data_IF_015872397793
#
_entry.id   IF_015872397793
#
_cell.length_a   1.000
_cell.length_b   1.000
_cell.length_c   1.000
_cell.angle_alpha   90.00
_cell.angle_beta   90.00
_cell.angle_gamma   90.00
#
_symmetry.space_group_name_H-M   'P 1'
#
loop_
_entity.id
_entity.type
_entity.pdbx_description
1 polymer ?
#
# COMPACT_ATOMS: atom_id res chain seq x y z
N UNK A 1 42.26 10.21 -35.76
CA UNK A 1 43.45 9.59 -34.47
C UNK A 1 42.95 10.57 -33.38
N UNK A 2 42.56 9.65 -32.21
CA UNK A 2 41.94 8.60 -32.13
C UNK A 2 41.16 9.11 -30.67
N UNK A 3 40.37 8.24 -30.41
CA UNK A 3 39.22 8.42 -29.22
C UNK A 3 39.91 7.40 -28.16
N UNK A 4 40.56 8.04 -27.02
CA UNK A 4 41.61 7.33 -26.35
C UNK A 4 40.48 6.81 -25.30
N UNK A 5 40.20 5.23 -24.88
CA UNK A 5 38.84 4.94 -23.69
C UNK A 5 39.44 5.18 -22.87
N UNK A 6 38.75 5.67 -21.35
CA UNK A 6 39.23 5.90 -20.39
C UNK A 6 39.11 4.63 -19.17
N UNK A 7 38.98 3.21 -20.09
CA UNK A 7 38.85 1.92 -19.54
C UNK A 7 39.77 1.04 -19.07
N UNK A 8 40.90 1.57 -19.61
CA UNK A 8 41.87 0.49 -19.05
C UNK A 8 43.33 1.67 -18.52
N UNK A 9 43.67 1.78 -17.32
CA UNK A 9 44.64 2.41 -17.02
C UNK A 9 44.67 2.29 -15.39
N UNK A 10 45.15 1.50 -14.29
CA UNK A 10 45.60 0.87 -13.18
C UNK A 10 44.60 1.23 -12.43
N UNK A 11 44.07 -0.27 -11.54
CA UNK A 11 45.25 -0.75 -10.84
C UNK A 11 45.57 -0.57 -9.49
N UNK A 12 46.12 -1.51 -8.41
CA UNK A 12 46.57 -1.67 -7.18
C UNK A 12 46.01 -1.28 -6.28
N UNK A 13 45.32 -1.91 -5.10
CA UNK A 13 45.58 -2.43 -3.46
C UNK A 13 45.02 -0.74 -2.32
N UNK A 14 43.65 -1.26 -2.32
CA UNK A 14 43.54 -1.09 -0.75
C UNK A 14 42.36 -1.43 -0.14
N UNK A 15 43.51 -2.42 0.77
CA UNK A 15 42.58 -3.40 1.83
C UNK A 15 41.54 -2.90 2.79
N UNK A 16 40.25 -2.22 2.38
CA UNK A 16 39.43 -1.95 3.23
C UNK A 16 39.37 -2.93 4.01
N UNK A 17 40.00 -2.82 5.49
CA UNK A 17 39.70 -3.58 6.67
C UNK A 17 38.13 -3.92 6.72
N UNK A 18 37.41 -4.59 7.11
CA UNK A 18 35.74 -4.76 7.84
C UNK A 18 36.09 -4.98 8.97
N UNK A 19 35.84 -3.42 9.51
CA UNK A 19 35.44 -3.00 10.78
C UNK A 19 34.08 -2.11 10.73
N UNK A 20 33.03 -2.73 10.18
CA UNK A 20 31.64 -2.23 10.58
C UNK A 20 31.05 -2.97 11.54
N UNK A 21 31.64 -2.49 13.14
CA UNK A 21 30.75 -3.24 14.03
C UNK A 21 30.22 -1.70 14.95
N UNK A 22 29.26 -1.75 15.23
CA UNK A 22 28.01 -1.04 15.70
C UNK A 22 27.14 -0.23 15.45
N UNK A 23 25.74 -1.06 15.60
CA UNK A 23 24.19 -0.18 15.74
C UNK A 23 23.99 -0.07 14.16
N UNK A 24 23.72 -1.96 14.26
CA UNK A 24 22.08 -1.62 13.43
C UNK A 24 21.53 -0.62 13.88
N UNK A 25 20.67 0.63 13.66
CA UNK A 25 19.86 1.19 14.02
C UNK A 25 18.76 0.06 13.72
N UNK A 26 17.89 -0.81 14.35
CA UNK A 26 17.05 -1.85 14.12
C UNK A 26 15.90 -0.45 13.57
N UNK A 27 15.81 -0.91 11.97
CA UNK A 27 14.79 -0.50 11.46
C UNK A 27 13.55 -1.18 12.25
N UNK A 28 12.63 0.37 13.07
CA UNK A 28 11.75 0.12 13.72
C UNK A 28 10.67 -0.45 13.05
N UNK A 29 10.59 -2.16 13.44
CA UNK A 29 9.43 -2.96 13.02
C UNK A 29 8.29 -2.40 13.03
N UNK A 30 7.72 -1.16 13.02
CA UNK A 30 6.22 -0.64 12.61
C UNK A 30 5.48 -2.23 13.15
N UNK A 31 5.10 -1.93 13.96
CA UNK A 31 4.54 -3.52 14.58
C UNK A 31 2.75 -3.24 14.11
N UNK A 32 2.38 -3.52 13.11
CA UNK A 32 1.22 -4.24 12.00
C UNK A 32 1.39 -2.72 11.63
N UNK A 33 1.66 -2.52 10.83
CA UNK A 33 0.98 -1.30 9.99
C UNK A 33 -0.19 -2.36 9.02
N UNK A 34 -1.80 -1.72 9.42
CA UNK A 34 -2.90 -2.65 8.79
C UNK A 34 -2.52 -2.49 7.58
N UNK A 35 -2.23 -3.53 6.40
CA UNK A 35 -2.51 -3.35 4.92
C UNK A 35 -3.95 -3.34 4.87
N UNK A 36 -4.48 -1.98 4.03
CA UNK A 36 -5.94 -2.55 3.10
C UNK A 36 -5.97 -3.36 2.21
N UNK A 37 -6.60 -4.34 2.04
CA UNK A 37 -6.58 -5.88 1.06
C UNK A 37 -7.47 -4.90 -0.23
N UNK A 38 -7.01 -3.49 -0.92
CA UNK A 38 -7.18 -2.61 -1.94
C UNK A 38 -7.76 -4.28 -3.35
N UNK A 39 -6.57 -5.04 -3.57
CA UNK A 39 -6.46 -5.69 -4.47
C UNK A 39 -7.44 -6.93 -4.54
N UNK A 40 -7.86 -7.32 -2.97
CA UNK A 40 -9.36 -8.25 -3.58
C UNK A 40 -10.53 -7.51 -3.40
N UNK A 41 -10.85 -5.96 -3.06
CA UNK A 41 -11.57 -5.39 -3.21
C UNK A 41 -11.55 -4.96 -4.74
N UNK A 42 -10.68 -4.83 -5.48
CA UNK A 42 -10.95 -4.78 -7.00
C UNK A 42 -11.00 -6.26 -7.53
N UNK A 43 -10.76 -7.53 -7.20
CA UNK A 43 -10.71 -8.54 -8.03
C UNK A 43 -12.32 -8.49 -7.75
N UNK A 44 -12.96 -9.04 -6.32
CA UNK A 44 -14.00 -9.15 -6.00
C UNK A 44 -15.01 -8.94 -6.82
N UNK A 45 -15.08 -7.57 -7.87
CA UNK A 45 -15.86 -6.45 -8.31
C UNK A 45 -15.71 -6.65 -9.90
N UNK A 46 -14.37 -7.08 -10.18
CA UNK A 46 -13.79 -7.23 -11.63
C UNK A 46 -15.07 -7.63 -12.85
N UNK A 47 -16.32 -8.27 -12.49
CA UNK A 47 -16.57 -8.62 -13.34
C UNK A 47 -18.25 -8.65 -12.98
N UNK A 48 -18.27 -7.55 -12.20
CA UNK A 48 -19.84 -6.66 -11.99
C UNK A 48 -19.76 -5.25 -12.16
N UNK A 49 -20.28 -4.68 -13.92
CA UNK A 49 -19.62 -3.48 -14.37
C UNK A 49 -20.27 -2.08 -13.93
N UNK A 50 -21.82 -2.38 -13.41
CA UNK A 50 -22.20 -1.35 -12.50
C UNK A 50 -21.68 -1.05 -11.02
N UNK A 51 -20.82 -2.27 -10.77
CA UNK A 51 -20.58 -2.16 -8.84
C UNK A 51 -18.63 -1.25 -9.57
N UNK A 52 -18.07 -1.73 -10.33
CA UNK A 52 -16.74 -1.51 -10.67
C UNK A 52 -16.37 -0.26 -10.33
N UNK A 53 -16.97 0.84 -10.93
CA UNK A 53 -16.12 1.81 -11.12
C UNK A 53 -16.80 2.43 -9.15
N UNK A 54 -17.52 2.30 -8.40
CA UNK A 54 -17.58 2.32 -7.02
C UNK A 54 -16.29 1.55 -6.61
N UNK A 55 -15.91 0.36 -6.84
CA UNK A 55 -15.01 -0.34 -5.93
C UNK A 55 -13.22 0.29 -6.43
N UNK A 56 -13.25 0.36 -8.04
CA UNK A 56 -12.29 1.62 -8.22
C UNK A 56 -11.90 2.73 -7.87
N UNK A 57 -13.08 3.25 -7.18
CA UNK A 57 -13.41 4.53 -6.80
C UNK A 57 -12.91 4.59 -5.19
N UNK A 58 -12.93 3.32 -4.35
CA UNK A 58 -13.02 3.21 -3.30
C UNK A 58 -10.69 2.74 -3.16
N UNK A 59 -10.76 2.36 -4.53
CA UNK A 59 -9.10 1.84 -4.31
C UNK A 59 -8.39 2.96 -4.28
N UNK A 60 -8.86 3.93 -5.10
CA UNK A 60 -8.53 5.40 -5.64
C UNK A 60 -8.56 5.89 -4.08
N UNK A 61 -9.46 6.21 -3.34
CA UNK A 61 -9.25 6.92 -2.25
C UNK A 61 -8.65 6.61 -1.51
N UNK A 62 -8.50 5.28 -0.87
CA UNK A 62 -6.85 4.38 -0.39
C UNK A 62 -6.19 4.78 -0.67
N UNK A 63 -5.57 4.73 -2.22
CA UNK A 63 -4.39 5.12 -2.76
C UNK A 63 -3.75 6.56 -2.04
N UNK A 64 -5.17 7.66 -1.89
CA UNK A 64 -4.20 9.26 -1.95
C UNK A 64 -4.66 9.19 -0.21
N UNK A 65 -4.91 7.87 0.57
CA UNK A 65 -5.19 8.04 2.05
C UNK A 65 -6.27 8.94 2.35
N UNK A 66 -7.42 9.01 1.28
CA UNK A 66 -8.89 9.78 1.63
C UNK A 66 -9.65 8.62 2.26
N UNK A 67 -9.44 8.35 3.48
CA UNK A 67 -10.30 7.34 3.99
C UNK A 67 -11.50 7.20 4.13
N UNK A 68 -11.90 8.60 4.24
CA UNK A 68 -13.54 8.82 3.82
C UNK A 68 -14.26 8.91 2.78
N UNK A 69 -13.59 9.15 1.81
CA UNK A 69 -14.12 9.23 0.30
C UNK A 69 -14.15 7.49 0.11
N UNK A 70 -13.11 6.73 0.60
CA UNK A 70 -13.03 5.62 0.19
C UNK A 70 -14.04 4.29 1.48
N UNK A 71 -14.69 4.67 2.18
CA UNK A 71 -15.59 4.61 3.23
C UNK A 71 -17.12 4.79 3.02
N UNK A 72 -17.22 6.00 1.80
CA UNK A 72 -18.40 6.58 1.48
C UNK A 72 -18.30 5.58 0.21
N UNK A 73 -17.67 5.28 -0.65
CA UNK A 73 -17.74 4.41 -1.92
C UNK A 73 -17.78 2.69 -1.08
N UNK A 74 -17.45 2.37 -0.23
CA UNK A 74 -17.56 1.04 0.06
C UNK A 74 -19.01 1.21 1.09
N UNK A 75 -19.77 2.13 1.40
CA UNK A 75 -20.74 1.86 2.09
C UNK A 75 -21.64 1.92 0.88
N UNK A 76 -21.43 2.61 -0.79
CA UNK A 76 -22.49 2.54 -1.54
C UNK A 76 -22.51 0.94 -2.07
N UNK A 77 -21.41 0.37 -2.00
CA UNK A 77 -21.47 -1.05 -2.39
C UNK A 77 -21.58 -1.96 -1.71
N UNK A 78 -22.00 -1.75 -0.47
CA UNK A 78 -22.19 -2.38 0.74
C UNK A 78 -24.26 -2.43 0.49
N UNK A 79 -24.38 -1.32 0.10
CA UNK A 79 -26.27 -1.11 -0.20
C UNK A 79 -26.31 -1.82 -1.28
N UNK A 80 -25.78 -1.84 -2.55
CA UNK A 80 -25.72 -2.79 -3.99
C UNK A 80 -26.71 -3.97 -3.54
N UNK A 81 -27.85 -4.23 -4.74
CA UNK A 81 -28.56 -5.62 -4.57
C UNK A 81 -28.10 -6.19 -5.05
N UNK A 82 -27.66 -7.57 -5.04
CA UNK A 82 -27.31 -8.89 -5.78
C UNK A 82 -26.02 -8.81 -5.34
N UNK A 83 -25.07 -8.28 -4.53
CA UNK A 83 -23.87 -8.45 -3.97
C UNK A 83 -23.65 -10.51 -3.94
N UNK A 84 -22.75 -10.96 -3.79
CA UNK A 84 -22.71 -12.34 -3.55
C UNK A 84 -22.19 -12.35 -2.11
N UNK A 85 -21.71 -13.41 -1.39
CA UNK A 85 -21.33 -13.25 -0.01
C UNK A 85 -19.69 -13.35 -0.20
N UNK A 86 -19.17 -13.90 -1.28
CA UNK A 86 -17.56 -13.47 -1.40
C UNK A 86 -17.93 -11.41 -1.44
N UNK A 87 -18.39 -10.63 -2.23
CA UNK A 87 -18.49 -9.61 -2.73
C UNK A 87 -18.58 -8.98 -0.96
N UNK A 88 -19.51 -9.55 -0.14
CA UNK A 88 -20.24 -8.99 1.10
C UNK A 88 -19.08 -8.72 2.16
N UNK A 89 -18.17 -10.27 2.10
CA UNK A 89 -17.18 -10.28 2.82
C UNK A 89 -16.10 -9.34 2.64
N UNK A 90 -15.75 -9.16 1.01
CA UNK A 90 -14.71 -8.34 1.03
C UNK A 90 -14.81 -6.82 1.32
N UNK A 91 -16.22 -6.25 1.13
CA UNK A 91 -16.22 -5.10 1.35
C UNK A 91 -16.73 -4.67 2.85
N UNK A 92 -16.57 -5.71 3.78
CA UNK A 92 -16.75 -5.62 5.00
C UNK A 92 -15.39 -5.58 5.69
N UNK A 93 -14.53 -6.43 5.14
CA UNK A 93 -13.23 -6.75 5.66
C UNK A 93 -12.35 -5.36 5.28
N UNK A 94 -12.49 -5.13 3.74
CA UNK A 94 -12.06 -4.18 3.33
C UNK A 94 -12.38 -2.22 4.43
N UNK A 95 -13.52 -2.59 4.55
CA UNK A 95 -14.25 -1.13 5.33
C UNK A 95 -13.83 -1.48 6.81
N UNK A 96 -13.43 -2.65 7.40
CA UNK A 96 -13.01 -2.26 8.97
C UNK A 96 -11.27 -2.09 8.64
N UNK A 97 -10.59 -2.61 7.70
CA UNK A 97 -9.43 -2.31 7.32
C UNK A 97 -9.04 -0.91 7.49
N UNK A 98 -9.96 -0.12 6.64
CA UNK A 98 -10.30 1.49 6.06
C UNK A 98 -10.28 2.53 7.65
N UNK A 99 -11.32 1.64 8.38
CA UNK A 99 -11.51 2.23 9.46
C UNK A 99 -10.23 2.56 10.08
N UNK A 100 -9.82 1.37 10.75
CA UNK A 100 -8.64 0.57 11.53
C UNK A 100 -7.34 1.65 11.10
N UNK A 101 -6.65 2.06 9.79
CA UNK A 101 -5.99 2.88 9.72
C UNK A 101 -6.34 4.16 9.66
N UNK A 102 -7.25 4.36 9.26
CA UNK A 102 -8.17 5.91 9.63
C UNK A 102 -7.68 6.53 11.08
N UNK A 103 -8.33 5.57 11.81
CA UNK A 103 -7.85 5.97 13.36
C UNK A 103 -6.39 5.75 14.08
N UNK A 104 -5.67 4.97 13.24
CA UNK A 104 -4.19 4.49 13.78
C UNK A 104 -3.61 6.00 13.01
N UNK A 105 -3.80 6.79 11.92
CA UNK A 105 -3.34 7.71 11.66
C UNK A 105 -3.71 8.67 12.04
N UNK A 106 -4.93 8.77 12.58
CA UNK A 106 -5.71 10.19 13.44
C UNK A 106 -4.39 10.52 14.43
N UNK A 107 -4.11 9.05 15.19
CA UNK A 107 -3.43 9.39 16.43
C UNK A 107 -1.77 9.63 16.21
N UNK A 108 -1.68 9.03 14.79
CA UNK A 108 -0.21 9.50 15.21
C UNK A 108 0.47 11.19 14.70
N UNK A 109 -0.52 11.96 14.22
CA UNK A 109 -0.57 13.38 13.62
C UNK A 109 -0.18 13.96 15.42
N UNK A 110 1.47 15.30 15.34
CA UNK A 110 1.24 15.28 16.28
C UNK A 110 0.07 16.90 16.08
N UNK A 111 0.05 16.68 17.87
CA UNK A 111 -1.27 18.31 17.72
C UNK A 111 -0.60 19.29 17.71
#
# INVERSE_FOLDING_TARGET
MQRINWRVLLGVCGLVLLMACGKSKKAVSVPNAITIDSYSLQQAFAGTPELQASANRAVMCIRYADYNGALAELDKLAAAPGLTDPQKKTVTDVTSQVKTVKENTAAAAPQ
#
